data_IF_816578075870
#
_entry.id   IF_816578075870
#
_cell.length_a   1.000
_cell.length_b   1.000
_cell.length_c   1.000
_cell.angle_alpha   90.00
_cell.angle_beta   90.00
_cell.angle_gamma   90.00
#
_symmetry.space_group_name_H-M   'P 1'
#
loop_
_entity.id
_entity.type
_entity.pdbx_description
1 polymer ?
#
# COMPACT_ATOMS: atom_id res chain seq x y z
N UNK A 1 1.45 2.67 -19.71
CA UNK A 1 2.50 3.49 -19.56
C UNK A 1 3.38 2.64 -18.69
N UNK A 2 4.83 3.45 -18.22
CA UNK A 2 6.08 2.00 -18.33
C UNK A 2 5.73 1.69 -16.76
N UNK A 3 5.40 2.26 -15.87
CA UNK A 3 5.07 1.12 -14.74
C UNK A 3 3.96 0.11 -15.10
N UNK A 4 3.18 -0.28 -16.06
CA UNK A 4 2.36 -1.04 -16.90
C UNK A 4 3.36 -2.82 -17.43
N UNK A 5 4.41 -2.00 -17.75
CA UNK A 5 5.20 -2.57 -18.94
C UNK A 5 6.49 -3.41 -17.24
N UNK A 6 6.59 -2.58 -16.39
CA UNK A 6 7.30 -3.10 -15.58
C UNK A 6 6.30 -4.03 -14.36
N UNK A 7 5.35 -3.62 -13.99
CA UNK A 7 4.65 -4.70 -13.26
C UNK A 7 4.19 -6.09 -14.43
N UNK A 8 4.07 -6.12 -15.76
CA UNK A 8 4.17 -7.29 -16.48
C UNK A 8 5.54 -8.08 -15.81
N UNK A 9 6.55 -7.58 -16.58
CA UNK A 9 7.55 -8.26 -16.20
C UNK A 9 7.87 -8.95 -14.76
N UNK A 10 7.44 -8.02 -13.88
CA UNK A 10 7.40 -8.12 -12.74
C UNK A 10 6.66 -9.71 -12.47
N UNK A 11 5.50 -9.68 -12.69
CA UNK A 11 4.24 -10.97 -12.89
C UNK A 11 4.84 -11.92 -13.33
N UNK A 12 5.79 -11.88 -14.24
CA UNK A 12 6.38 -12.90 -15.34
C UNK A 12 7.20 -14.11 -14.52
N UNK A 13 7.18 -15.19 -14.99
CA UNK A 13 8.48 -16.12 -14.68
C UNK A 13 9.70 -16.49 -15.39
N UNK A 14 10.25 -15.02 -14.80
CA UNK A 14 11.64 -15.00 -16.04
C UNK A 14 12.53 -16.29 -16.08
N UNK A 15 12.70 -17.01 -15.61
CA UNK A 15 13.24 -18.73 -15.69
C UNK A 15 12.58 -19.33 -16.87
N UNK A 16 11.23 -19.00 -17.33
CA UNK A 16 10.72 -19.31 -18.74
C UNK A 16 10.46 -18.37 -19.65
N UNK A 17 10.04 -18.65 -20.77
CA UNK A 17 9.81 -18.31 -22.30
C UNK A 17 8.98 -17.37 -21.63
N UNK A 18 8.76 -15.58 -21.62
CA UNK A 18 7.81 -14.99 -21.30
C UNK A 18 6.64 -14.62 -22.73
N UNK A 19 5.25 -15.04 -22.65
CA UNK A 19 4.66 -14.68 -23.52
C UNK A 19 4.37 -13.19 -22.82
N UNK A 20 4.21 -12.56 -24.12
CA UNK A 20 3.52 -10.59 -24.40
C UNK A 20 2.66 -10.98 -24.91
N UNK A 21 0.85 -11.41 -24.35
CA UNK A 21 -0.36 -11.12 -24.69
C UNK A 21 -1.05 -9.97 -24.65
N UNK A 22 -2.10 -9.46 -25.43
CA UNK A 22 -2.87 -8.44 -24.95
C UNK A 22 -4.25 -8.47 -23.83
N UNK A 23 -4.27 -9.90 -23.52
CA UNK A 23 -4.85 -10.73 -22.42
C UNK A 23 -4.09 -10.51 -21.56
N UNK A 24 -2.79 -10.39 -21.02
CA UNK A 24 -1.63 -10.38 -19.99
C UNK A 24 -1.69 -9.04 -19.44
N UNK A 25 -1.64 -8.71 -20.45
CA UNK A 25 -1.71 -6.87 -20.27
C UNK A 25 -2.65 -6.33 -19.71
N UNK A 26 -4.11 -6.32 -20.05
CA UNK A 26 -5.43 -6.30 -19.61
C UNK A 26 -5.44 -6.74 -18.46
N UNK A 27 -4.74 -8.00 -17.99
CA UNK A 27 -4.66 -8.31 -16.32
C UNK A 27 -4.26 -7.60 -15.11
N UNK A 28 -2.71 -7.12 -16.32
CA UNK A 28 -1.98 -6.38 -15.38
C UNK A 28 -2.24 -5.13 -15.49
N UNK A 29 -3.27 -4.20 -16.29
CA UNK A 29 -3.78 -3.03 -16.07
C UNK A 29 -4.99 -2.93 -15.51
N UNK A 30 -5.71 -4.16 -14.72
CA UNK A 30 -6.32 -4.23 -13.99
C UNK A 30 -5.84 -4.08 -12.56
N UNK A 31 -4.79 -5.06 -12.56
CA UNK A 31 -3.91 -5.11 -10.85
C UNK A 31 -3.45 -3.30 -10.95
N UNK A 32 -3.34 -3.25 -11.67
CA UNK A 32 -2.67 -1.21 -11.70
C UNK A 32 -3.14 -0.46 -11.25
N UNK A 33 -4.93 -0.73 -11.51
CA UNK A 33 -6.25 0.56 -11.32
C UNK A 33 -6.31 0.11 -9.86
N UNK A 34 -6.61 -1.17 -9.64
CA UNK A 34 -6.79 -1.86 -7.95
C UNK A 34 -5.49 -1.30 -7.24
N UNK A 35 -4.72 -0.86 -7.55
CA UNK A 35 -3.24 -0.65 -6.79
C UNK A 35 -3.62 0.83 -6.62
N UNK A 36 -3.58 1.71 -7.59
CA UNK A 36 -3.98 3.34 -7.77
C UNK A 36 -5.28 3.57 -6.49
N UNK A 37 -6.72 2.98 -7.33
CA UNK A 37 -8.09 2.88 -6.57
C UNK A 37 -8.01 2.92 -4.97
N UNK A 38 -6.56 1.91 -4.26
CA UNK A 38 -6.40 1.39 -2.73
C UNK A 38 -5.63 2.76 -2.62
N UNK A 39 -4.66 2.61 -3.01
CA UNK A 39 -3.89 4.32 -2.66
C UNK A 39 -4.47 5.20 -2.96
N UNK A 40 -5.41 5.65 -3.79
CA UNK A 40 -6.45 6.81 -3.70
C UNK A 40 -7.27 6.60 -2.77
N UNK A 41 -8.35 5.92 -1.88
CA UNK A 41 -8.67 4.99 -0.95
C UNK A 41 -8.04 6.22 0.29
N UNK A 42 -6.81 5.66 0.48
CA UNK A 42 -5.82 5.28 1.94
C UNK A 42 -5.87 7.12 1.99
N UNK A 43 -5.17 7.62 1.11
CA UNK A 43 -5.26 8.90 0.52
C UNK A 43 -6.06 9.79 0.80
N UNK A 44 -6.82 9.51 0.58
CA UNK A 44 -8.12 10.68 0.56
C UNK A 44 -8.72 10.71 2.18
N UNK A 45 -8.52 9.26 2.96
CA UNK A 45 -8.85 9.51 4.28
C UNK A 45 -7.60 9.79 5.46
N UNK A 46 -6.80 9.91 4.59
CA UNK A 46 -5.71 10.64 5.77
C UNK A 46 -5.51 12.15 5.52
N UNK A 47 -7.30 13.07 5.24
CA UNK A 47 -6.86 14.52 5.31
C UNK A 47 -6.90 14.64 6.63
N UNK A 48 -6.34 15.80 7.26
CA UNK A 48 -6.00 16.68 8.61
C UNK A 48 -5.33 15.75 9.34
N UNK A 49 -4.45 14.68 9.10
CA UNK A 49 -3.86 13.61 9.41
C UNK A 49 -2.35 13.97 9.74
N UNK A 50 -1.56 14.37 10.27
CA UNK A 50 -0.27 14.29 10.26
C UNK A 50 0.46 13.34 11.69
N UNK A 51 1.63 12.48 11.37
CA UNK A 51 2.62 11.58 11.70
C UNK A 51 2.66 11.87 13.21
N UNK A 52 2.95 13.25 13.53
CA UNK A 52 2.75 13.75 15.12
C UNK A 52 1.56 13.40 15.86
N UNK A 53 0.49 13.29 15.28
CA UNK A 53 -1.11 12.92 15.62
C UNK A 53 -1.37 11.31 15.80
N UNK A 54 -0.70 10.64 15.39
CA UNK A 54 -0.53 9.01 15.51
C UNK A 54 -0.79 8.80 17.34
N UNK A 55 -2.14 7.58 17.30
CA UNK A 55 -2.33 7.12 18.31
C UNK A 55 -1.55 6.12 18.83
N UNK A 56 -0.98 5.85 20.23
CA UNK A 56 -0.18 5.04 20.75
C UNK A 56 -0.90 3.54 20.38
N UNK A 57 0.37 2.12 20.38
CA UNK A 57 -0.23 1.18 19.71
C UNK A 57 -0.87 0.53 20.79
N UNK A 58 -0.88 1.24 22.42
CA UNK A 58 -1.70 0.34 23.26
C UNK A 58 -3.55 1.22 23.10
N UNK A 59 -3.86 2.02 22.61
CA UNK A 59 -5.15 2.70 22.35
C UNK A 59 -5.77 2.36 21.11
N UNK A 60 -4.79 1.14 20.56
CA UNK A 60 -5.33 0.68 19.05
C UNK A 60 -6.49 -0.36 19.35
N UNK A 61 -7.37 0.02 18.11
CA UNK A 61 -9.10 -1.29 18.08
C UNK A 61 -7.68 -2.80 17.85
N UNK A 62 -8.73 -3.82 18.45
CA UNK A 62 -7.91 -5.10 18.13
C UNK A 62 -7.96 -5.52 16.81
N UNK A 63 -8.71 -4.26 15.91
CA UNK A 63 -9.06 -4.55 14.57
C UNK A 63 -7.85 -4.09 13.80
N UNK A 64 -7.30 -2.80 14.37
CA UNK A 64 -6.08 -2.26 13.84
C UNK A 64 -4.75 -2.61 14.28
N UNK A 65 -4.81 -3.11 15.23
CA UNK A 65 -3.57 -4.20 16.24
C UNK A 65 -3.73 -5.24 15.03
N UNK A 66 -4.51 -5.86 14.36
CA UNK A 66 -4.39 -6.84 13.76
C UNK A 66 -4.27 -6.65 12.51
N UNK A 67 -4.54 -5.27 11.72
CA UNK A 67 -4.21 -4.73 10.24
C UNK A 67 -2.61 -4.34 10.52
N UNK A 68 -2.21 -3.93 11.62
CA UNK A 68 -0.73 -3.56 11.47
C UNK A 68 0.31 -4.64 11.80
N UNK A 69 -0.36 -5.73 11.88
CA UNK A 69 0.20 -7.12 12.31
C UNK A 69 -0.18 -8.25 10.55
N UNK A 70 -0.60 -7.92 9.88
CA UNK A 70 -0.79 -8.39 8.43
C UNK A 70 0.24 -7.62 7.41
N UNK A 71 0.43 -5.77 8.20
CA UNK A 71 1.05 -4.92 7.40
C UNK A 71 2.92 -5.47 7.81
N UNK A 72 2.67 -5.92 8.72
CA UNK A 72 4.33 -6.99 9.28
C UNK A 72 4.36 -8.21 8.17
N UNK A 73 3.68 -9.03 8.54
CA UNK A 73 3.53 -10.04 7.40
C UNK A 73 3.41 -9.63 6.16
N UNK A 74 2.67 -8.49 5.41
CA UNK A 74 2.82 -8.17 3.68
C UNK A 74 4.11 -7.92 3.95
N UNK A 75 5.23 -6.94 4.60
CA UNK A 75 6.52 -6.53 4.51
C UNK A 75 7.48 -7.61 4.45
N UNK A 76 7.43 -8.61 5.32
CA UNK A 76 8.32 -9.41 5.91
C UNK A 76 8.48 -10.34 4.56
N UNK A 77 6.92 -10.59 3.67
CA UNK A 77 6.81 -11.48 2.58
C UNK A 77 7.50 -10.97 1.10
N UNK A 78 7.14 -9.85 1.07
CA UNK A 78 7.78 -8.54 -0.14
C UNK A 78 9.25 -8.92 -0.24
N UNK A 79 9.81 -8.03 1.32
CA UNK A 79 11.41 -8.22 1.13
C UNK A 79 12.31 -9.74 1.12
N UNK A 80 11.50 -10.62 1.67
CA UNK A 80 11.98 -12.28 1.41
C UNK A 80 11.94 -12.33 -0.42
N UNK A 81 10.69 -11.72 -0.83
CA UNK A 81 10.54 -12.23 -2.36
C UNK A 81 11.26 -11.17 -3.38
N UNK A 82 12.32 -9.80 -2.79
CA UNK A 82 13.00 -8.94 -3.29
C UNK A 82 14.43 -10.05 -2.90
N UNK A 83 14.76 -10.45 -1.92
CA UNK A 83 16.03 -11.12 -1.54
C UNK A 83 16.11 -11.97 -2.13
N UNK A 84 15.14 -12.87 -2.91
CA UNK A 84 15.04 -14.25 -3.61
C UNK A 84 15.22 -13.59 -4.98
N UNK A 85 15.34 -12.22 -5.52
CA UNK A 85 14.79 -11.88 -6.81
C UNK A 85 13.83 -12.86 -7.42
N UNK A 86 12.62 -12.99 -6.73
CA UNK A 86 11.27 -13.56 -6.72
C UNK A 86 10.20 -12.24 -7.11
N UNK A 87 10.26 -11.20 -8.55
CA UNK A 87 9.30 -10.68 -8.35
C UNK A 87 7.98 -10.91 -8.79
N UNK A 88 7.61 -12.24 -9.29
CA UNK A 88 6.31 -12.35 -9.28
C UNK A 88 5.41 -13.06 -7.98
N UNK A 89 6.46 -13.36 -6.58
CA UNK A 89 6.10 -13.44 -5.39
C UNK A 89 5.91 -12.02 -4.85
N UNK A 90 6.52 -11.36 -4.84
CA UNK A 90 6.17 -9.91 -4.67
C UNK A 90 4.92 -9.04 -5.42
N UNK A 91 4.82 -9.27 -6.50
CA UNK A 91 3.56 -8.72 -7.23
C UNK A 91 2.06 -9.77 -6.59
N UNK A 92 2.61 -11.13 -6.80
CA UNK A 92 1.38 -11.61 -5.78
C UNK A 92 1.47 -11.49 -4.70
N UNK A 93 1.42 -10.93 -3.61
CA UNK A 93 1.82 -10.80 -2.36
C UNK A 93 1.06 -9.10 -2.51
N UNK A 94 1.74 -8.12 -3.41
CA UNK A 94 0.90 -6.73 -3.53
C UNK A 94 -0.47 -7.13 -3.79
N UNK A 95 -0.68 -7.76 -4.88
CA UNK A 95 -2.65 -8.15 -5.46
C UNK A 95 -3.22 -8.65 -4.25
N UNK A 96 -2.75 -9.48 -3.19
CA UNK A 96 -3.71 -10.38 -2.60
C UNK A 96 -3.52 -9.48 -1.13
N UNK A 97 -2.85 -8.56 -0.78
CA UNK A 97 -2.82 -8.06 0.23
C UNK A 97 -3.57 -6.70 -0.08
N UNK A 98 -3.48 -5.58 -1.30
CA UNK A 98 -4.74 -4.59 -1.98
C UNK A 98 -5.42 -5.25 -1.63
N UNK A 99 -6.21 -6.27 -2.44
CA UNK A 99 -7.76 -6.66 -2.97
C UNK A 99 -8.27 -7.60 -1.53
N UNK A 100 -7.57 -8.46 -1.03
CA UNK A 100 -8.51 -9.16 0.30
C UNK A 100 -8.26 -8.24 1.61
N UNK A 101 -7.11 -7.98 1.54
CA UNK A 101 -6.61 -7.51 3.15
C UNK A 101 -7.12 -6.07 3.19
N UNK A 102 -6.83 -5.55 2.65
CA UNK A 102 -7.17 -3.94 2.40
C UNK A 102 -8.36 -3.90 2.09
N UNK A 103 -9.15 -3.99 0.57
CA UNK A 103 -10.09 -3.61 -0.13
C UNK A 103 -11.20 -4.30 0.43
N UNK A 104 -11.38 -5.47 0.24
CA UNK A 104 -12.15 -6.36 1.16
C UNK A 104 -12.59 -6.64 2.59
N UNK A 105 -11.70 -5.91 3.20
CA UNK A 105 -11.34 -6.52 4.88
C UNK A 105 -11.81 -4.73 5.59
N UNK A 106 -10.33 -4.98 5.65
CA UNK A 106 -10.06 -3.51 7.02
C UNK A 106 -10.59 -2.04 6.44
N UNK A 107 -10.30 -2.08 4.85
CA UNK A 107 -10.93 -0.51 4.39
C UNK A 107 -12.33 -0.46 4.35
N UNK A 108 -13.29 -2.13 4.31
CA UNK A 108 -14.55 -2.14 4.25
C UNK A 108 -15.08 -1.94 5.62
N UNK A 109 -14.40 -2.09 6.67
CA UNK A 109 -15.11 -2.18 8.40
C UNK A 109 -14.88 -0.65 8.59
N UNK A 110 -13.62 -0.20 8.58
CA UNK A 110 -13.26 1.19 8.96
C UNK A 110 -13.71 2.43 8.36
N UNK A 111 -15.01 2.13 7.02
CA UNK A 111 -15.47 3.51 6.59
C UNK A 111 -16.28 3.68 7.76
N UNK A 112 -17.01 3.46 8.55
CA UNK A 112 -18.15 4.13 9.27
C UNK A 112 -16.97 4.97 10.52
N UNK A 113 -16.21 4.49 11.10
CA UNK A 113 -15.15 4.84 11.72
C UNK A 113 -14.92 6.37 11.26
N UNK A 114 -14.40 6.22 9.54
CA UNK A 114 -13.66 7.32 8.74
C UNK A 114 -15.00 8.53 8.10
N UNK A 115 -16.23 8.03 8.31
CA UNK A 115 -17.21 9.35 7.97
C UNK A 115 -18.00 9.29 8.83
N UNK A 116 -18.13 8.86 10.28
CA UNK A 116 -18.98 9.19 10.83
C UNK A 116 -18.42 9.78 12.29
N UNK A 117 -17.53 9.43 12.26
CA UNK A 117 -16.70 9.54 14.19
C UNK A 117 -15.97 11.49 13.24
N UNK A 118 -16.15 12.48 14.78
CA UNK A 118 -15.63 13.43 14.59
C UNK A 118 -14.11 13.61 14.51
N UNK A 119 -13.72 14.60 13.46
CA UNK A 119 -12.44 14.40 12.88
C UNK A 119 -11.31 14.04 13.95
N UNK A 120 -11.31 15.07 15.20
CA UNK A 120 -10.78 14.39 16.05
C UNK A 120 -10.78 13.53 17.07
N UNK A 121 -11.57 12.96 17.20
CA UNK A 121 -11.67 11.41 17.84
C UNK A 121 -10.86 10.53 17.87
N UNK A 122 -10.86 10.15 18.29
CA UNK A 122 -9.17 8.89 18.96
C UNK A 122 -9.69 7.65 18.19
N UNK A 123 -10.47 7.60 18.08
CA UNK A 123 -10.96 6.31 17.05
C UNK A 123 -10.51 6.86 15.76
N UNK A 124 -11.13 7.81 14.92
CA UNK A 124 -10.51 8.46 13.70
C UNK A 124 -9.50 8.40 13.56
N UNK A 125 -8.42 8.80 14.55
CA UNK A 125 -6.87 9.03 14.52
C UNK A 125 -6.43 7.88 14.83
N UNK A 126 -6.58 7.09 15.49
CA UNK A 126 -6.45 5.63 15.13
C UNK A 126 -6.41 5.03 14.31
N UNK A 127 -7.39 5.20 13.56
CA UNK A 127 -7.88 4.45 12.16
C UNK A 127 -6.96 5.00 11.04
N UNK A 128 -6.64 6.83 10.80
CA UNK A 128 -5.97 7.03 10.42
C UNK A 128 -4.21 6.50 10.55
N UNK A 129 -3.83 6.48 11.48
CA UNK A 129 -2.43 5.88 11.81
C UNK A 129 -1.86 4.89 11.62
N UNK A 130 -2.85 3.67 11.60
CA UNK A 130 -3.15 2.56 10.42
C UNK A 130 -2.85 2.61 8.83
N UNK A 131 -3.58 3.74 8.76
CA UNK A 131 -3.84 3.67 7.03
C UNK A 131 -2.52 4.36 6.52
N UNK A 132 -2.26 5.18 7.48
CA UNK A 132 -0.69 6.28 7.05
C UNK A 132 0.27 5.06 7.41
N UNK A 133 0.41 4.04 7.88
CA UNK A 133 1.62 3.65 7.87
C UNK A 133 1.25 1.91 6.68
N UNK A 134 0.36 1.64 6.94
CA UNK A 134 0.08 0.82 5.84
C UNK A 134 -0.18 1.17 4.19
N UNK A 135 -0.33 2.27 3.83
CA UNK A 135 -0.05 3.29 3.16
C UNK A 135 1.31 3.55 2.28
N UNK A 136 2.09 3.69 3.62
CA UNK A 136 3.38 3.70 3.66
C UNK A 136 3.92 2.63 3.55
N UNK A 137 3.97 1.58 3.95
CA UNK A 137 4.75 -0.14 3.81
C UNK A 137 4.40 -0.58 2.35
N UNK A 138 2.88 -0.01 1.87
CA UNK A 138 2.05 -0.59 0.55
C UNK A 138 3.02 -0.20 -0.74
N UNK A 139 3.65 1.87 -0.16
CA UNK A 139 4.05 2.45 -1.27
C UNK A 139 5.69 2.30 -1.47
N UNK A 140 5.84 1.63 -0.37
CA UNK A 140 7.34 1.50 -0.24
C UNK A 140 8.02 0.08 -0.76
N UNK A 141 6.92 -0.76 -0.71
CA UNK A 141 6.98 -2.28 -1.56
C UNK A 141 6.63 -2.06 -2.75
N UNK A 142 6.21 -1.49 -3.28
CA UNK A 142 6.29 -1.37 -4.91
C UNK A 142 6.68 -0.47 -5.45
N UNK A 143 7.35 0.57 -4.43
CA UNK A 143 8.62 1.42 -5.55
C UNK A 143 9.41 0.77 -6.24
N UNK A 144 9.94 -0.02 -6.08
CA UNK A 144 11.19 -0.93 -6.84
C UNK A 144 10.23 -1.74 -8.52
N UNK A 145 9.06 -2.29 -8.23
CA UNK A 145 8.71 -2.09 -9.46
C UNK A 145 7.59 -1.40 -10.21
N UNK A 146 6.93 -0.37 -9.54
CA UNK A 146 6.22 0.72 -9.73
C UNK A 146 6.82 2.42 -9.49
N UNK A 147 8.12 2.66 -10.08
CA UNK A 147 8.84 3.96 -9.67
C UNK A 147 8.16 5.18 -9.50
N UNK A 148 6.83 5.39 -10.78
CA UNK A 148 6.16 7.01 -10.83
C UNK A 148 4.86 6.84 -10.41
N UNK A 149 4.41 5.44 -10.28
CA UNK A 149 3.15 5.50 -9.29
C UNK A 149 3.43 5.53 -7.75
N UNK A 150 4.65 5.07 -7.08
CA UNK A 150 4.90 5.24 -5.71
C UNK A 150 5.52 6.87 -5.52
N UNK A 151 6.06 7.28 -6.53
CA UNK A 151 6.57 8.40 -6.20
C UNK A 151 5.41 9.48 -6.14
N UNK A 152 4.39 9.39 -7.11
CA UNK A 152 3.24 9.95 -7.57
C UNK A 152 2.02 9.82 -6.38
N UNK A 153 2.01 8.85 -5.71
CA UNK A 153 1.62 8.86 -4.34
C UNK A 153 2.46 9.51 -3.74
N UNK A 154 3.32 9.19 -2.99
CA UNK A 154 4.66 9.34 -1.89
C UNK A 154 4.31 10.99 -1.80
N UNK A 155 4.55 11.83 -3.03
CA UNK A 155 4.41 13.34 -3.13
C UNK A 155 2.86 14.01 -2.73
N UNK A 156 1.78 13.32 -2.52
CA UNK A 156 0.74 13.71 -2.40
C UNK A 156 0.63 13.17 -0.53
N UNK A 157 1.31 12.34 0.38
CA UNK A 157 1.28 12.30 1.43
C UNK A 157 2.95 12.44 2.05
N UNK A 158 3.93 12.47 1.44
CA UNK A 158 5.05 12.88 2.24
C UNK A 158 5.14 14.40 2.97
N UNK A 159 4.49 15.30 2.98
CA UNK A 159 4.32 16.43 3.95
C UNK A 159 3.25 16.13 5.27
N UNK A 160 3.12 15.21 5.21
CA UNK A 160 2.48 14.08 6.80
C UNK A 160 3.63 13.71 7.39
N UNK A 161 4.68 13.29 7.24
CA UNK A 161 5.88 13.12 7.83
C UNK A 161 6.53 14.01 8.73
N UNK A 162 6.53 13.71 10.08
CA UNK A 162 7.51 14.33 10.62
C UNK A 162 8.70 14.91 9.94
N UNK A 163 9.61 13.96 9.78
CA UNK A 163 10.43 14.08 8.66
C UNK A 163 10.47 13.52 7.40
N UNK A 164 9.98 14.26 6.28
CA UNK A 164 9.83 14.01 4.76
C UNK A 164 10.72 14.12 4.28
N UNK A 165 11.38 13.00 3.40
CA UNK A 165 12.24 12.58 2.53
C UNK A 165 11.75 13.22 1.07
N UNK A 166 12.71 13.32 0.04
CA UNK A 166 12.44 13.92 -1.09
C UNK A 166 12.00 12.90 -1.58
N UNK A 167 11.94 11.40 -1.88
CA UNK A 167 11.50 10.73 -2.45
C UNK A 167 11.52 9.08 -1.69
N UNK A 168 10.37 8.95 -1.90
CA UNK A 168 10.36 7.32 -1.34
C UNK A 168 11.33 6.39 -1.48
N UNK A 169 12.30 6.29 -2.45
CA UNK A 169 13.58 5.61 -2.42
C UNK A 169 14.19 5.83 -1.31
N UNK A 170 14.31 7.25 -0.57
CA UNK A 170 15.07 7.45 0.98
C UNK A 170 13.91 7.31 1.67
N UNK A 171 13.12 6.60 1.77
CA UNK A 171 12.51 6.45 3.41
C UNK A 171 12.79 5.20 3.66
N UNK A 172 14.42 4.71 4.53
CA UNK A 172 14.63 4.14 4.87
C UNK A 172 14.99 3.95 6.06
#
# INVERSE_FOLDING_TARGET
GTDLLRLWVASSEYTRSIAIEKSILNQVAGAVRKFRSTARFMLGNLNGFNESEAVGYEDLSRLDKFMLSEVYHFCKNVNAGYDEYMFNKVYGQLQSFSSTILSSFYLDIVKDTLYSEVENSLKRRAVQAVLFHTLTAFIKSIAPLAPYFAEEVYEHYRGRFTNPQPSVFRVG
#
